data_IF_518868386404
#
_entry.id   IF_518868386404
#
_cell.length_a   1.000
_cell.length_b   1.000
_cell.length_c   1.000
_cell.angle_alpha   90.00
_cell.angle_beta   90.00
_cell.angle_gamma   90.00
#
_symmetry.space_group_name_H-M   'P 1'
#
loop_
_entity.id
_entity.type
_entity.pdbx_description
1 polymer ?
#
# COMPACT_ATOMS: atom_id res chain seq x y z
N UNK A 1 -7.30 1.22 -17.93
CA UNK A 1 -5.99 1.30 -17.59
C UNK A 1 -5.47 -0.01 -16.33
N UNK A 2 -4.94 -0.69 -16.43
CA UNK A 2 -4.88 -1.58 -14.74
C UNK A 2 -4.34 -0.92 -14.15
N UNK A 3 -3.38 0.52 -14.24
CA UNK A 3 -2.95 1.10 -13.26
C UNK A 3 -3.67 2.70 -12.54
N UNK A 4 -3.81 3.06 -11.38
CA UNK A 4 -4.82 4.11 -11.06
C UNK A 4 -3.67 5.61 -11.41
N UNK A 5 -3.87 6.46 -11.69
CA UNK A 5 -3.03 7.81 -11.23
C UNK A 5 -3.64 8.86 -10.26
N UNK A 6 -2.84 8.85 -9.09
CA UNK A 6 -3.73 9.02 -7.61
C UNK A 6 -2.22 10.98 -7.59
N UNK A 7 -3.95 11.72 -7.74
CA UNK A 7 -3.56 13.16 -7.82
C UNK A 7 -2.60 13.56 -6.20
N UNK A 8 -1.88 14.83 -6.26
CA UNK A 8 -1.69 15.29 -5.06
C UNK A 8 -2.73 15.42 -3.72
N UNK A 9 -2.50 15.08 -3.04
CA UNK A 9 -4.09 15.56 -1.90
C UNK A 9 -4.81 14.33 -2.06
N UNK A 10 -5.13 13.09 -2.98
CA UNK A 10 -6.33 12.91 -3.27
C UNK A 10 -6.13 11.53 -2.55
N UNK A 11 -7.10 11.02 -2.24
CA UNK A 11 -7.57 10.08 -0.83
C UNK A 11 -8.46 8.81 -1.98
N UNK A 12 -7.78 7.41 -1.89
CA UNK A 12 -8.38 6.77 -2.82
C UNK A 12 -8.76 5.57 -2.39
N UNK A 13 -9.64 4.74 -2.22
CA UNK A 13 -10.21 3.38 -2.05
C UNK A 13 -9.68 2.59 -3.13
N UNK A 14 -8.77 1.67 -2.87
CA UNK A 14 -8.15 0.93 -3.50
C UNK A 14 -8.56 -0.50 -3.69
N UNK A 15 -9.51 -0.98 -2.43
CA UNK A 15 -9.82 -2.30 -2.03
C UNK A 15 -11.16 -1.50 -1.61
N UNK A 16 -12.31 -2.79 -1.61
CA UNK A 16 -13.25 -2.27 -0.53
C UNK A 16 -14.47 -3.47 -0.54
N UNK A 17 -13.92 -4.57 0.30
CA UNK A 17 -14.51 -5.76 0.39
C UNK A 17 -15.19 -6.26 1.25
N UNK A 18 -16.47 -6.98 0.71
CA UNK A 18 -17.38 -7.03 1.72
C UNK A 18 -17.58 -8.18 1.96
N UNK A 19 -17.88 -8.88 3.36
CA UNK A 19 -18.17 -10.30 4.02
C UNK A 19 -17.10 -10.95 4.83
N UNK A 20 -16.95 -11.98 5.25
CA UNK A 20 -15.91 -12.48 5.84
C UNK A 20 -15.08 -12.69 5.03
N UNK A 21 -13.49 -12.62 5.26
CA UNK A 21 -12.31 -13.15 4.56
C UNK A 21 -11.09 -12.95 5.40
N UNK A 22 -9.71 -12.88 4.74
CA UNK A 22 -9.06 -12.65 4.92
C UNK A 22 -8.19 -12.74 3.82
N UNK A 23 -7.30 -11.44 4.00
CA UNK A 23 -5.87 -11.42 3.15
C UNK A 23 -4.89 -11.52 3.37
N UNK A 24 -4.28 -11.96 2.28
CA UNK A 24 -3.37 -13.40 2.51
C UNK A 24 -2.07 -12.89 1.57
N UNK A 25 -2.36 -12.18 0.38
CA UNK A 25 -1.17 -11.34 -0.39
C UNK A 25 -1.75 -9.70 -0.68
N UNK A 26 -0.74 -8.79 -0.58
CA UNK A 26 -0.27 -7.54 -1.07
C UNK A 26 0.55 -7.49 -2.56
N UNK A 27 0.51 -7.43 -3.19
CA UNK A 27 1.11 -6.98 -4.45
C UNK A 27 1.14 -5.52 -4.92
N UNK A 28 1.94 -4.73 -5.02
CA UNK A 28 1.92 -3.02 -5.43
C UNK A 28 2.86 -2.73 -6.12
N UNK A 29 3.05 -2.05 -7.15
CA UNK A 29 4.70 -1.30 -7.65
C UNK A 29 3.92 0.07 -8.44
N UNK A 30 4.77 1.16 -7.74
CA UNK A 30 4.54 2.30 -7.27
C UNK A 30 5.85 2.98 -8.79
N UNK A 31 4.94 3.64 -9.91
CA UNK A 31 5.21 4.86 -10.75
C UNK A 31 5.38 6.34 -9.68
N UNK A 32 6.77 6.23 -9.20
CA UNK A 32 6.92 7.65 -8.36
C UNK A 32 7.88 8.38 -9.03
N UNK A 33 7.62 9.67 -8.41
CA UNK A 33 8.49 10.70 -9.44
C UNK A 33 9.78 10.94 -8.80
N UNK A 34 9.63 10.99 -7.50
CA UNK A 34 11.14 10.56 -6.20
C UNK A 34 10.79 9.89 -5.44
N UNK A 35 11.94 9.41 -5.05
CA UNK A 35 12.13 8.06 -3.90
C UNK A 35 11.29 8.48 -2.85
N UNK A 36 11.11 9.80 -2.05
CA UNK A 36 11.03 10.58 -0.92
C UNK A 36 9.39 9.90 -0.73
N UNK A 37 8.88 9.84 -1.91
CA UNK A 37 7.34 9.43 -1.95
C UNK A 37 6.84 8.13 -1.36
N UNK A 38 7.72 7.08 -1.04
CA UNK A 38 7.27 6.02 -0.55
C UNK A 38 7.26 6.49 0.94
N UNK A 39 7.27 7.84 1.15
CA UNK A 39 7.13 8.26 2.79
C UNK A 39 5.76 9.43 2.53
N UNK A 40 5.72 9.57 2.05
CA UNK A 40 4.46 10.73 1.49
C UNK A 40 2.79 9.82 1.24
N UNK A 41 3.38 8.67 0.64
CA UNK A 41 2.25 7.74 0.32
C UNK A 41 1.59 6.97 1.31
N UNK A 42 0.74 7.79 2.12
CA UNK A 42 -0.08 6.92 3.85
C UNK A 42 -0.52 5.59 3.02
N UNK A 43 -0.75 4.43 3.76
CA UNK A 43 -1.52 3.26 3.50
C UNK A 43 -2.29 3.49 4.69
N UNK A 44 -4.09 3.00 4.52
CA UNK A 44 -4.57 2.59 5.22
C UNK A 44 -5.35 1.40 5.48
N UNK A 45 -5.60 1.18 6.32
CA UNK A 45 -6.55 -0.35 6.24
C UNK A 45 -7.77 -0.23 7.78
N UNK A 46 -9.13 -0.28 7.26
CA UNK A 46 -10.20 -0.45 7.87
C UNK A 46 -10.81 -1.85 7.72
N UNK A 47 -10.94 -2.44 8.71
CA UNK A 47 -11.51 -3.69 9.35
C UNK A 47 -12.97 -3.43 10.02
N UNK A 48 -13.94 -4.38 9.93
CA UNK A 48 -15.42 -4.38 10.10
C UNK A 48 -16.28 -2.80 10.55
N UNK A 49 -16.09 -2.18 9.31
CA UNK A 49 -16.58 -1.04 9.67
C UNK A 49 -16.28 0.16 10.57
N UNK A 50 -15.13 -0.35 10.94
CA UNK A 50 -14.65 0.55 11.78
C UNK A 50 -14.33 2.46 11.37
N UNK A 51 -14.86 3.43 12.62
CA UNK A 51 -14.33 4.38 11.16
C UNK A 51 -12.73 5.00 11.84
N UNK A 52 -12.22 4.05 12.65
CA UNK A 52 -10.35 4.71 12.34
C UNK A 52 -9.96 3.93 11.73
N UNK A 53 -8.59 4.04 10.96
CA UNK A 53 -8.03 2.98 10.46
C UNK A 53 -6.41 2.14 11.49
N UNK A 54 -7.16 0.63 11.29
CA UNK A 54 -6.45 -0.01 12.54
C UNK A 54 -5.05 -0.12 11.76
N UNK A 55 -4.56 -0.09 10.59
CA UNK A 55 -3.27 -0.12 9.76
C UNK A 55 -3.38 1.75 9.39
N UNK A 56 -2.41 2.19 9.84
CA UNK A 56 -1.78 3.70 8.81
C UNK A 56 -0.15 4.14 8.98
N UNK A 57 0.26 3.91 7.64
CA UNK A 57 1.31 3.86 7.83
C UNK A 57 1.84 4.55 6.50
N UNK A 58 3.00 5.42 6.31
CA UNK A 58 3.87 5.44 4.84
C UNK A 58 4.10 4.38 4.34
N UNK A 59 3.99 3.85 3.11
CA UNK A 59 3.47 2.51 1.93
C UNK A 59 5.42 2.10 2.08
N UNK A 60 6.36 2.72 1.89
CA UNK A 60 7.51 2.22 2.17
C UNK A 60 7.92 1.70 3.98
N UNK A 61 7.47 2.08 4.81
CA UNK A 61 7.74 1.87 5.78
C UNK A 61 6.93 0.85 6.50
N UNK A 62 5.67 0.59 5.68
CA UNK A 62 4.51 -0.48 5.97
C UNK A 62 5.73 -1.89 5.45
N UNK A 63 6.03 -1.43 3.79
CA UNK A 63 6.98 -2.83 3.66
C UNK A 63 8.42 -2.59 3.84
N UNK A 64 8.85 -2.12 5.16
CA UNK A 64 9.90 -2.25 5.54
C UNK A 64 11.13 -1.33 4.73
N UNK A 65 11.01 -1.04 3.88
CA UNK A 65 12.01 0.57 2.96
C UNK A 65 11.69 1.68 3.93
N UNK A 66 12.79 1.83 4.69
CA UNK A 66 12.75 3.07 6.01
C UNK A 66 13.49 4.04 5.02
N UNK A 67 13.61 5.69 5.36
CA UNK A 67 14.50 6.37 4.96
C UNK A 67 13.82 6.75 4.01
N UNK A 68 12.79 6.64 2.88
CA UNK A 68 12.33 7.05 1.72
C UNK A 68 13.38 5.94 0.75
N UNK A 69 13.92 4.94 0.60
CA UNK A 69 15.26 4.36 -0.04
C UNK A 69 14.37 3.35 -0.30
N UNK A 70 13.96 2.87 -1.53
CA UNK A 70 14.12 1.40 -2.36
C UNK A 70 15.06 0.85 -2.62
N UNK A 71 15.33 -0.53 -1.99
CA UNK A 71 16.48 -1.30 -1.85
C UNK A 71 15.84 -3.04 -1.30
N UNK A 72 16.45 -3.73 -2.31
CA UNK A 72 15.86 -5.09 -2.79
C UNK A 72 16.18 -5.77 -1.39
N UNK A 73 14.83 -6.03 -0.42
CA UNK A 73 15.01 -7.00 0.43
C UNK A 73 14.01 -8.03 0.64
N UNK A 74 14.21 -8.88 1.11
CA UNK A 74 13.55 -10.30 1.94
C UNK A 74 13.64 -10.55 2.68
N UNK A 75 11.96 -11.14 3.20
CA UNK A 75 12.31 -11.60 4.42
C UNK A 75 10.66 -12.78 4.62
N UNK A 76 10.19 -13.50 5.69
CA UNK A 76 9.22 -14.11 5.29
C UNK A 76 7.75 -13.67 4.93
N UNK A 77 7.75 -12.73 5.35
CA UNK A 77 6.40 -11.27 5.65
C UNK A 77 6.23 -10.42 4.39
N UNK A 78 7.53 -10.17 3.96
CA UNK A 78 7.76 -9.02 3.00
C UNK A 78 8.47 -9.42 2.37
N UNK A 79 8.59 -9.12 0.61
CA UNK A 79 9.47 -8.80 -0.36
C UNK A 79 9.43 -7.73 -1.17
N UNK A 80 10.64 -6.99 -1.02
CA UNK A 80 10.78 -5.88 -2.13
C UNK A 80 11.80 -6.46 -3.14
N UNK A 81 10.83 -6.82 -4.04
CA UNK A 81 12.00 -7.40 -5.46
C UNK A 81 11.32 -6.97 -6.55
N UNK A 82 11.86 -7.34 -8.30
CA UNK A 82 13.04 -7.32 -8.47
C UNK A 82 13.17 -5.70 -8.49
N UNK A 83 13.84 -5.34 -9.43
CA UNK A 83 14.37 -3.96 -9.83
C UNK A 83 14.65 -2.75 -8.86
N UNK A 84 15.58 -3.09 -7.67
CA UNK A 84 16.05 -2.27 -6.63
C UNK A 84 14.72 -2.01 -5.75
N UNK A 85 13.97 -2.68 -5.48
CA UNK A 85 12.87 -2.98 -4.18
C UNK A 85 11.36 -2.29 -5.12
N UNK A 86 11.02 -2.21 -6.23
CA UNK A 86 9.84 -1.80 -6.94
C UNK A 86 8.71 -2.59 -6.99
N UNK A 87 8.62 -4.08 -6.57
CA UNK A 87 7.97 -5.07 -6.38
C UNK A 87 7.45 -5.18 -4.82
N UNK A 88 6.67 -4.22 -4.35
CA UNK A 88 5.92 -4.23 -3.26
C UNK A 88 5.29 -5.73 -3.00
N UNK A 89 5.56 -6.91 -1.82
CA UNK A 89 4.90 -7.52 -1.41
C UNK A 89 5.18 -7.57 0.02
N UNK A 90 3.65 -8.50 0.81
CA UNK A 90 3.19 -8.59 1.73
C UNK A 90 2.27 -10.22 2.04
N UNK A 91 2.83 -11.07 2.86
CA UNK A 91 2.02 -12.16 2.94
C UNK A 91 1.56 -12.22 4.61
N UNK A 92 1.32 -11.09 5.13
CA UNK A 92 0.67 -10.79 6.37
C UNK A 92 -0.73 -11.69 6.23
N UNK A 93 -1.17 -12.31 6.82
CA UNK A 93 -3.08 -12.54 6.69
C UNK A 93 -3.10 -11.66 8.20
N UNK A 94 -4.49 -11.08 7.17
CA UNK A 94 -5.32 -10.04 7.90
C UNK A 94 -6.46 -10.77 7.69
N UNK A 95 -7.01 -10.80 8.42
CA UNK A 95 -8.46 -11.40 9.11
C UNK A 95 -9.22 -10.12 9.22
N UNK A 96 -10.22 -10.43 8.98
CA UNK A 96 -11.72 -9.14 9.13
C UNK A 96 -12.91 -10.34 8.68
N UNK A 97 -13.81 -9.84 9.57
CA UNK A 97 -15.38 -10.64 9.62
C UNK A 97 -16.71 -9.96 8.98
N UNK A 98 -16.72 -8.62 8.77
CA UNK A 98 -17.33 -7.71 7.83
C UNK A 98 -17.27 -6.89 7.05
N UNK A 99 -16.13 -6.51 7.31
CA UNK A 99 -15.35 -5.83 5.58
C UNK A 99 -13.79 -5.26 5.97
N UNK A 100 -13.40 -4.98 4.75
CA UNK A 100 -12.03 -4.44 4.77
C UNK A 100 -12.19 -3.56 3.25
N UNK A 101 -11.55 -2.72 3.75
CA UNK A 101 -11.28 -0.46 3.17
C UNK A 101 -9.81 -1.13 3.00
N UNK A 102 -9.05 -0.59 2.13
CA UNK A 102 -8.10 -0.04 1.88
C UNK A 102 -8.09 1.18 1.10
N UNK A 103 -7.02 2.17 1.87
CA UNK A 103 -6.64 3.43 0.98
C UNK A 103 -5.57 3.48 0.89
N UNK A 104 -5.34 4.95 -0.05
CA UNK A 104 -4.29 4.78 0.07
C UNK A 104 -3.88 6.64 -0.77
N UNK A 105 -3.32 7.77 0.52
CA UNK A 105 -3.66 8.72 -0.04
C UNK A 105 -2.30 9.68 -0.19
N UNK A 106 -1.86 10.57 -1.46
CA UNK A 106 -1.00 10.91 -1.80
C UNK A 106 -0.98 12.17 -1.23
N UNK A 107 -0.10 12.11 0.23
CA UNK A 107 0.37 13.43 0.58
C UNK A 107 1.81 14.46 -0.23
N UNK A 108 2.18 13.90 -1.51
CA UNK A 108 3.30 14.32 -2.18
C UNK A 108 2.65 15.81 -3.17
N UNK A 109 3.27 16.48 -3.71
CA UNK A 109 3.24 17.82 -4.61
C UNK A 109 2.89 17.08 -6.19
N UNK A 110 3.44 15.99 -5.99
CA UNK A 110 3.05 15.40 -7.99
C UNK A 110 1.89 13.89 -7.71
N UNK A 111 1.29 13.99 -8.81
CA UNK A 111 0.87 13.28 -9.07
C UNK A 111 1.99 11.27 -9.39
N UNK A 112 1.38 10.41 -9.40
CA UNK A 112 2.15 8.50 -9.46
C UNK A 112 1.10 7.85 -9.73
N UNK A 113 1.90 6.99 -10.18
CA UNK A 113 1.36 5.54 -10.70
C UNK A 113 1.10 4.55 -9.53
N UNK A 114 -0.19 4.01 -9.48
CA UNK A 114 -0.25 2.95 -8.68
C UNK A 114 -1.05 1.58 -9.07
N UNK A 115 -0.53 0.82 -9.02
CA UNK A 115 -0.61 -0.66 -9.69
C UNK A 115 -0.64 -1.70 -8.31
N UNK A 116 -1.62 -2.50 -8.78
CA UNK A 116 -1.93 -3.56 -7.05
C UNK A 116 -2.68 -4.58 -7.50
N UNK A 117 -2.38 -5.50 -6.77
CA UNK A 117 -3.46 -6.44 -6.12
C UNK A 117 -3.62 -7.47 -4.84
N UNK A 118 -4.75 -7.42 -4.57
CA UNK A 118 -4.89 -7.50 -2.83
C UNK A 118 -6.02 -8.78 -2.99
#
# INVERSE_FOLDING_TARGET
>A
MDAWRIQPGERRRIADITGPGCIKHIWMTLGIPREDYTRRIVLRFYWDDCDEPSVESPIGDFFGLGHGIRKNFVSLPLQMSPQDGKGFNSWWPMPFKSSAIIEVENQGDEAYTHYFYI
#
